data_IF_434096755258
#
_entry.id   IF_434096755258
#
_cell.length_a   1.000
_cell.length_b   1.000
_cell.length_c   1.000
_cell.angle_alpha   90.00
_cell.angle_beta   90.00
_cell.angle_gamma   90.00
#
_symmetry.space_group_name_H-M   'P 1'
#
loop_
_entity.id
_entity.type
_entity.pdbx_description
1 polymer ?
#
# COMPACT_ATOMS: atom_id res chain seq x y z
N UNK A 1 -24.63 -1.60 1.64
CA UNK A 1 -23.26 -2.18 2.50
C UNK A 1 -22.38 -2.75 2.24
N UNK A 2 -21.00 -2.24 2.37
CA UNK A 2 -19.85 -3.39 2.21
C UNK A 2 -19.23 -4.32 2.80
N UNK A 3 -19.64 -5.24 2.66
CA UNK A 3 -19.39 -6.53 3.10
C UNK A 3 -18.37 -7.63 3.06
N UNK A 4 -17.21 -7.05 2.21
CA UNK A 4 -16.10 -7.85 1.92
C UNK A 4 -14.57 -6.84 1.83
N UNK A 5 -14.30 -6.82 2.03
CA UNK A 5 -12.75 -5.83 2.06
C UNK A 5 -11.63 -6.75 2.41
N UNK A 6 -10.40 -6.50 1.65
CA UNK A 6 -9.29 -7.08 1.92
C UNK A 6 -7.86 -6.25 1.96
N UNK A 7 -7.18 -6.88 3.04
CA UNK A 7 -6.11 -6.14 4.32
C UNK A 7 -4.94 -6.56 3.24
N UNK A 8 -4.47 -5.34 2.90
CA UNK A 8 -2.96 -5.48 2.30
C UNK A 8 -1.72 -5.34 2.92
N UNK A 9 -0.12 -5.76 3.18
CA UNK A 9 0.77 -5.89 4.04
C UNK A 9 1.67 -5.85 3.52
N UNK A 10 2.44 -4.42 3.16
CA UNK A 10 4.37 -5.07 2.22
C UNK A 10 5.12 -5.45 3.49
N UNK A 11 5.69 -6.21 3.39
CA UNK A 11 7.09 -6.26 4.20
C UNK A 11 8.18 -6.63 3.33
N UNK A 12 9.46 -6.98 4.06
CA UNK A 12 10.58 -7.39 3.40
C UNK A 12 11.48 -8.18 4.53
N UNK A 13 12.08 -8.63 4.39
CA UNK A 13 12.70 -9.92 4.71
C UNK A 13 13.46 -8.79 6.58
N UNK A 14 14.06 -7.87 6.50
CA UNK A 14 14.34 -7.53 7.40
C UNK A 14 13.45 -7.52 9.07
N UNK A 15 12.20 -7.26 8.78
CA UNK A 15 11.01 -6.62 9.01
C UNK A 15 10.03 -7.94 9.70
N UNK A 16 10.76 -9.18 9.46
CA UNK A 16 10.01 -10.63 9.81
C UNK A 16 9.24 -10.76 11.12
N UNK A 17 10.15 -10.01 12.13
CA UNK A 17 9.28 -10.10 13.23
C UNK A 17 8.35 -9.40 13.73
N UNK A 18 7.61 -8.01 13.01
CA UNK A 18 7.71 -6.88 13.13
C UNK A 18 6.51 -7.42 12.06
N UNK A 19 6.15 -7.60 11.49
CA UNK A 19 5.25 -8.72 10.48
C UNK A 19 4.42 -9.79 11.12
N UNK A 20 5.36 -10.92 11.84
CA UNK A 20 4.91 -12.10 12.68
C UNK A 20 4.19 -11.13 14.16
N UNK A 21 4.48 -10.03 14.60
CA UNK A 21 3.74 -9.21 15.72
C UNK A 21 2.22 -8.62 15.10
N UNK A 22 2.53 -7.56 13.94
CA UNK A 22 1.41 -7.44 13.52
C UNK A 22 0.54 -8.19 12.52
N UNK A 23 0.55 -9.84 12.08
CA UNK A 23 -0.36 -11.15 12.25
C UNK A 23 -1.33 -11.28 13.08
N UNK A 24 -0.15 -11.51 14.58
CA UNK A 24 -0.68 -11.72 15.38
C UNK A 24 -2.09 -11.06 15.92
N UNK A 25 -1.77 -9.75 15.87
CA UNK A 25 -3.08 -8.33 16.13
C UNK A 25 -4.31 -8.33 15.41
N UNK A 26 -3.64 -8.46 14.05
CA UNK A 26 -4.80 -8.89 13.00
C UNK A 26 -5.47 -9.90 13.40
N UNK A 27 -4.92 -11.25 13.64
CA UNK A 27 -5.54 -12.46 13.94
C UNK A 27 -6.57 -12.28 15.10
N UNK A 28 -6.51 -11.76 16.10
CA UNK A 28 -6.78 -11.17 17.24
C UNK A 28 -7.85 -10.63 17.18
N UNK A 29 -8.34 -9.85 16.01
CA UNK A 29 -9.69 -9.53 16.05
C UNK A 29 -11.17 -10.17 15.23
N UNK A 30 -11.90 -10.02 15.91
CA UNK A 30 -13.26 -10.49 15.63
C UNK A 30 -13.63 -10.45 14.15
N UNK A 31 -13.70 -11.31 13.86
CA UNK A 31 -14.51 -11.84 12.01
C UNK A 31 -13.41 -11.52 11.12
N UNK A 32 -11.70 -11.81 11.25
CA UNK A 32 -10.73 -11.49 10.43
C UNK A 32 -11.17 -12.24 9.55
N UNK A 33 -11.09 -13.45 10.17
CA UNK A 33 -11.32 -15.57 9.36
C UNK A 33 -11.84 -15.23 8.30
N UNK A 34 -13.07 -14.06 8.18
CA UNK A 34 -13.14 -13.76 7.03
C UNK A 34 -13.02 -12.80 5.48
N UNK A 35 -11.56 -12.36 6.06
CA UNK A 35 -11.12 -10.66 5.50
C UNK A 35 -10.05 -11.27 4.94
N UNK A 36 -10.04 -11.57 3.50
CA UNK A 36 -8.63 -12.08 2.60
C UNK A 36 -7.56 -11.06 3.13
N UNK A 37 -6.00 -11.95 3.40
CA UNK A 37 -5.01 -10.94 4.20
C UNK A 37 -3.80 -11.13 3.02
N UNK A 38 -3.56 -10.12 1.99
CA UNK A 38 -2.30 -10.45 0.83
C UNK A 38 -1.34 -10.07 1.68
N UNK A 39 -0.05 -10.53 1.66
CA UNK A 39 1.02 -10.39 1.88
C UNK A 39 2.20 -10.12 0.69
N UNK A 40 2.37 -9.02 0.72
CA UNK A 40 3.38 -8.93 -0.60
C UNK A 40 4.65 -8.39 -0.05
N UNK A 41 5.84 -9.53 -0.08
CA UNK A 41 7.04 -9.67 0.39
C UNK A 41 8.15 -8.95 -0.27
N UNK A 42 8.31 -7.86 -0.29
CA UNK A 42 9.44 -7.59 -1.19
C UNK A 42 10.80 -8.05 -1.44
N UNK A 43 11.59 -7.97 -2.55
CA UNK A 43 12.73 -8.61 -3.08
C UNK A 43 14.00 -7.71 -2.47
N UNK A 44 14.99 -8.01 -2.86
CA UNK A 44 16.31 -7.57 -2.23
C UNK A 44 17.54 -7.96 -3.83
N UNK A 45 17.66 -6.21 -3.90
CA UNK A 45 18.31 -5.89 -5.34
C UNK A 45 19.80 -6.56 -4.87
N UNK A 46 20.62 -6.74 -3.96
CA UNK A 46 21.67 -6.78 -4.01
C UNK A 46 21.81 -8.81 -3.79
N UNK A 47 20.77 -9.60 -3.36
CA UNK A 47 20.95 -10.69 -2.55
C UNK A 47 19.93 -11.59 -2.74
N UNK A 48 20.68 -12.73 -3.09
CA UNK A 48 18.95 -13.95 -3.58
C UNK A 48 18.30 -14.19 -2.20
N UNK A 49 16.82 -13.76 -2.25
CA UNK A 49 16.30 -13.92 -1.53
C UNK A 49 16.11 -15.41 0.05
N UNK A 50 16.45 -15.14 0.91
CA UNK A 50 16.84 -16.44 1.88
C UNK A 50 16.30 -17.23 1.90
N UNK A 51 16.30 -18.57 1.84
CA UNK A 51 15.10 -20.02 1.84
C UNK A 51 14.51 -19.92 3.11
N UNK A 52 15.19 -19.78 4.05
CA UNK A 52 14.80 -19.68 5.51
C UNK A 52 13.46 -18.48 5.74
N UNK A 53 13.38 -17.54 5.05
CA UNK A 53 12.64 -16.37 5.07
C UNK A 53 11.63 -16.70 4.43
N UNK A 54 11.57 -16.99 3.13
CA UNK A 54 10.69 -17.90 1.84
C UNK A 54 9.81 -18.70 2.85
N UNK A 55 10.62 -19.42 3.57
CA UNK A 55 9.87 -20.76 4.44
C UNK A 55 8.73 -20.19 5.75
N UNK A 56 9.53 -19.00 6.24
CA UNK A 56 8.51 -18.72 7.02
C UNK A 56 7.38 -17.81 6.86
N UNK A 57 7.35 -17.30 5.58
CA UNK A 57 6.23 -16.53 5.37
C UNK A 57 5.44 -17.56 4.58
N UNK A 58 5.89 -18.53 3.92
CA UNK A 58 4.45 -20.08 3.89
C UNK A 58 4.45 -20.73 4.83
N UNK A 59 5.40 -20.96 5.95
CA UNK A 59 4.62 -20.89 7.38
C UNK A 59 3.25 -20.64 8.11
N UNK A 60 3.69 -19.09 7.99
CA UNK A 60 2.55 -18.07 8.49
C UNK A 60 1.29 -18.25 7.42
N UNK A 61 1.28 -18.36 6.39
CA UNK A 61 0.30 -18.63 5.16
C UNK A 61 0.05 -20.06 5.18
N UNK A 62 0.22 -20.76 5.86
CA UNK A 62 -0.15 -22.68 6.11
C UNK A 62 -0.95 -22.22 6.96
N UNK A 63 -0.89 -21.49 7.79
CA UNK A 63 -1.28 -22.04 9.39
C UNK A 63 -2.81 -20.79 9.29
N UNK A 64 -3.06 -20.08 8.35
CA UNK A 64 -4.35 -19.11 8.32
C UNK A 64 -4.97 -19.29 6.73
N UNK A 65 -6.11 -19.97 6.60
CA UNK A 65 -6.55 -20.12 5.40
C UNK A 65 -6.92 -18.73 4.69
N UNK A 66 -7.01 -17.76 5.18
CA UNK A 66 -6.73 -16.58 4.34
C UNK A 66 -5.96 -15.68 4.23
N UNK A 67 -4.99 -16.10 4.39
CA UNK A 67 -3.45 -15.45 3.91
C UNK A 67 -2.70 -15.32 3.09
N UNK A 68 -3.02 -14.81 2.04
CA UNK A 68 -2.20 -15.39 0.80
C UNK A 68 -0.70 -14.19 0.73
N UNK A 69 0.28 -15.05 0.23
CA UNK A 69 1.54 -14.35 0.66
C UNK A 69 1.92 -14.03 -0.98
N UNK A 70 2.63 -13.01 -1.70
CA UNK A 70 3.28 -12.59 -3.07
C UNK A 70 4.41 -12.17 -2.50
N UNK A 71 5.72 -13.03 -3.23
CA UNK A 71 6.60 -12.81 -2.81
C UNK A 71 6.92 -12.35 -3.85
N UNK A 72 7.86 -11.21 -4.20
CA UNK A 72 8.60 -10.85 -5.64
C UNK A 72 10.06 -11.09 -5.08
N UNK A 73 10.72 -12.00 -6.05
CA UNK A 73 11.90 -12.26 -6.38
C UNK A 73 12.85 -10.88 -6.00
N UNK A 74 12.87 -9.95 -6.94
CA UNK A 74 14.06 -8.60 -7.18
C UNK A 74 12.84 -7.46 -6.35
N UNK A 75 13.86 -6.57 -5.83
CA UNK A 75 13.24 -4.92 -5.19
C UNK A 75 12.27 -4.93 -6.08
N UNK A 76 10.92 -4.28 -5.87
CA UNK A 76 9.77 -3.24 -6.09
C UNK A 76 10.14 -2.17 -5.41
N UNK A 77 9.65 -1.30 -6.13
CA UNK A 77 8.82 0.18 -5.18
C UNK A 77 7.56 0.13 -4.60
N UNK A 78 7.59 1.28 -3.62
CA UNK A 78 6.29 0.88 -3.11
C UNK A 78 5.02 0.95 -3.75
N UNK A 79 5.17 1.81 -4.84
CA UNK A 79 4.03 1.99 -5.70
C UNK A 79 3.43 0.25 -6.18
N UNK A 80 4.87 -0.13 -6.78
CA UNK A 80 4.61 -1.52 -7.17
C UNK A 80 4.10 -2.67 -6.41
N UNK A 81 4.19 -2.62 -4.93
CA UNK A 81 3.53 -3.29 -3.93
C UNK A 81 2.35 -3.20 -3.74
N UNK A 82 2.40 -1.55 -3.76
CA UNK A 82 0.34 -1.41 -3.56
C UNK A 82 -0.76 -1.31 -4.98
N UNK A 83 -0.18 -1.27 -5.83
CA UNK A 83 -0.61 -1.81 -7.11
C UNK A 83 -0.99 -2.85 -6.81
N UNK A 84 0.42 -3.96 -6.66
CA UNK A 84 0.41 -5.27 -6.22
C UNK A 84 -0.77 -5.83 -5.49
N UNK A 85 -1.11 -5.42 -4.36
CA UNK A 85 -1.79 -5.52 -3.68
C UNK A 85 -3.81 -5.39 -4.32
N UNK A 86 -3.95 -3.96 -4.73
CA UNK A 86 -4.97 -3.75 -5.40
C UNK A 86 -5.49 -4.97 -6.23
N UNK A 87 -4.67 -5.04 -7.28
CA UNK A 87 -4.55 -5.99 -8.49
C UNK A 87 -4.69 -7.46 -8.29
N UNK A 88 -4.38 -8.10 -7.63
CA UNK A 88 -4.52 -9.55 -6.80
C UNK A 88 -5.59 -9.45 -5.92
N UNK A 89 -5.99 -8.34 -4.89
CA UNK A 89 -7.58 -8.35 -4.35
C UNK A 89 -8.47 -8.97 -5.04
N UNK A 90 -9.45 -10.02 -4.56
CA UNK A 90 -11.05 -10.05 -4.57
C UNK A 90 -11.95 -9.53 -4.43
N UNK A 91 -11.62 -7.94 -3.71
CA UNK A 91 -12.40 -7.30 -3.63
C UNK A 91 -12.53 -6.04 -4.25
N UNK A 92 -12.94 -5.02 -3.89
CA UNK A 92 -12.79 -3.55 -4.64
C UNK A 92 -12.41 -2.69 -3.38
N UNK A 93 -13.05 -2.55 -2.14
CA UNK A 93 -11.86 -1.77 -0.84
C UNK A 93 -10.76 -2.54 -0.56
N UNK A 94 -9.78 -2.11 0.01
CA UNK A 94 -8.67 -2.88 -0.13
C UNK A 94 -8.38 -1.56 1.09
N UNK A 95 -7.37 -2.50 2.30
CA UNK A 95 -7.10 -1.62 3.14
C UNK A 95 -5.36 -1.87 3.14
N UNK A 96 -4.37 -0.89 2.99
CA UNK A 96 -3.36 -0.96 2.92
C UNK A 96 -2.39 -0.73 4.23
N UNK A 97 -1.79 -1.38 4.25
CA UNK A 97 -0.75 -1.57 5.74
C UNK A 97 0.35 -2.12 5.81
N UNK A 98 1.71 -1.17 6.85
CA UNK A 98 2.37 -1.24 6.42
C UNK A 98 2.68 -2.36 7.63
N UNK A 99 4.06 -3.32 7.72
CA UNK A 99 4.20 -4.58 8.92
C UNK A 99 4.63 -3.81 10.14
N UNK A 100 4.59 -2.61 10.09
CA UNK A 100 5.85 -2.30 11.60
C UNK A 100 4.29 -1.32 12.34
N UNK A 101 2.93 -1.73 11.72
CA UNK A 101 2.07 -0.76 12.05
C UNK A 101 1.44 -0.95 13.93
N UNK A 102 0.94 -0.74 14.44
CA UNK A 102 0.91 -0.86 16.23
C UNK A 102 -1.00 -0.82 15.79
N UNK A 103 -1.62 -1.85 16.60
CA UNK A 103 -2.95 -1.96 16.31
C UNK A 103 -3.44 -1.76 17.57
N UNK A 104 -4.07 -0.86 18.67
CA UNK A 104 -4.94 -0.62 19.88
C UNK A 104 -5.45 -1.55 19.98
N UNK A 105 -5.56 -2.06 20.61
CA UNK A 105 -7.14 -3.07 21.36
C UNK A 105 -8.72 -2.44 21.31
N UNK A 106 -8.76 -1.65 21.03
CA UNK A 106 -10.01 -0.77 20.84
C UNK A 106 -10.46 -0.60 19.35
N UNK A 107 -9.53 -0.87 18.33
CA UNK A 107 -9.42 -1.19 17.11
C UNK A 107 -10.94 -2.21 16.58
N UNK A 108 -11.37 -1.92 15.83
CA UNK A 108 -11.99 -3.18 15.39
C UNK A 108 -12.38 -2.64 13.47
N UNK A 109 -12.17 -3.71 12.63
CA UNK A 109 -12.32 -3.61 11.00
C UNK A 109 -14.11 -3.01 11.22
N UNK A 110 -14.94 -2.76 11.87
CA UNK A 110 -16.13 -1.98 11.95
C UNK A 110 -15.77 -0.55 11.73
N UNK A 111 -15.01 -0.25 12.88
CA UNK A 111 -14.43 1.43 12.23
C UNK A 111 -14.80 1.69 10.89
N UNK A 112 -13.90 0.85 10.15
CA UNK A 112 -13.63 1.08 9.10
C UNK A 112 -14.62 1.07 7.89
N UNK A 113 -15.46 -0.01 8.30
CA UNK A 113 -16.78 -0.40 7.59
C UNK A 113 -17.93 0.91 7.53
N UNK A 114 -17.98 1.11 8.85
CA UNK A 114 -18.93 2.22 9.73
C UNK A 114 -18.59 3.13 8.67
N UNK A 115 -17.50 3.95 8.73
CA UNK A 115 -16.56 5.32 8.08
C UNK A 115 -16.88 5.09 6.40
N UNK A 116 -16.94 4.11 5.67
CA UNK A 116 -17.04 3.57 4.01
C UNK A 116 -18.31 3.63 4.01
N UNK A 117 -19.48 2.83 5.58
CA UNK A 117 -20.80 2.70 4.94
C UNK A 117 -21.69 4.32 5.15
N UNK A 118 -21.01 5.48 6.43
CA UNK A 118 -21.71 6.39 5.75
C UNK A 118 -21.30 7.69 5.54
N UNK A 119 -19.99 7.69 4.95
CA UNK A 119 -19.56 8.33 3.93
C UNK A 119 -19.49 8.14 2.47
N UNK A 120 -19.68 6.81 2.39
CA UNK A 120 -19.68 6.42 0.51
C UNK A 120 -17.85 6.46 0.20
N UNK A 121 -16.88 6.72 0.89
CA UNK A 121 -15.77 7.40 0.26
C UNK A 121 -14.34 6.32 0.08
N UNK A 122 -14.34 6.33 -1.46
CA UNK A 122 -13.84 5.41 -1.90
C UNK A 122 -12.36 5.45 -1.93
N UNK A 123 -11.74 6.35 -1.34
CA UNK A 123 -9.98 6.79 -0.79
C UNK A 123 -9.83 7.34 0.36
N UNK A 124 -9.47 7.13 1.35
CA UNK A 124 -9.05 7.66 2.43
C UNK A 124 -8.05 7.35 3.29
N UNK A 125 -7.38 7.94 3.76
CA UNK A 125 -5.82 7.93 4.81
C UNK A 125 -6.17 7.43 5.97
N UNK A 126 -5.42 6.67 7.31
CA UNK A 126 -5.91 6.68 8.54
C UNK A 126 -4.77 7.47 9.29
N UNK A 127 -5.50 8.31 9.95
CA UNK A 127 -4.02 9.58 11.12
C UNK A 127 -3.29 10.13 9.99
N UNK A 128 -3.80 10.31 8.63
CA UNK A 128 -3.30 11.28 7.49
C UNK A 128 -1.81 10.58 6.93
N UNK A 129 -1.88 9.46 7.24
CA UNK A 129 -0.69 8.66 6.79
C UNK A 129 -0.75 7.66 5.47
N UNK A 130 -0.32 7.97 4.63
CA UNK A 130 -0.18 6.66 3.64
C UNK A 130 0.61 5.66 3.68
N UNK A 131 1.07 5.27 5.05
CA UNK A 131 1.74 4.13 5.70
C UNK A 131 0.30 3.39 5.69
N UNK A 132 -0.49 3.54 5.94
CA UNK A 132 -1.90 3.28 6.48
C UNK A 132 -3.12 3.77 5.37
N UNK A 133 -4.04 3.36 4.60
CA UNK A 133 -5.08 3.47 3.75
C UNK A 133 -6.42 2.99 3.18
N UNK A 134 -6.84 3.44 2.93
CA UNK A 134 -7.80 2.57 2.21
C UNK A 134 -8.12 3.16 0.65
N UNK A 135 -8.59 2.35 0.15
CA UNK A 135 -8.63 2.57 -1.66
C UNK A 135 -9.49 1.51 -2.55
N UNK A 136 -10.27 1.51 -2.71
CA UNK A 136 -10.92 0.87 -3.98
C UNK A 136 -9.96 0.24 -5.34
N UNK A 137 -10.55 -0.19 -5.91
CA UNK A 137 -9.75 -0.54 -7.19
C UNK A 137 -10.62 0.53 -7.87
N UNK A 138 -12.19 0.43 -8.06
CA UNK A 138 -12.93 1.69 -8.86
C UNK A 138 -12.36 2.74 -8.87
N UNK A 139 -12.02 3.66 -8.05
CA UNK A 139 -11.12 5.00 -7.64
C UNK A 139 -9.56 4.96 -8.51
N UNK A 140 -9.40 3.92 -8.63
CA UNK A 140 -7.79 3.39 -8.98
C UNK A 140 -7.80 3.44 -10.41
N UNK A 141 -8.71 3.06 -10.72
CA UNK A 141 -9.34 2.96 -12.20
C UNK A 141 -9.41 4.65 -12.88
N UNK A 142 -10.17 5.22 -11.63
CA UNK A 142 -10.68 6.50 -12.42
C UNK A 142 -9.25 7.32 -12.35
N UNK A 143 -8.40 7.73 -11.49
CA UNK A 143 -7.46 8.20 -11.18
C UNK A 143 -5.74 7.51 -11.44
N UNK A 144 -5.87 6.60 -12.39
CA UNK A 144 -4.81 5.82 -12.28
C UNK A 144 -4.14 5.17 -11.37
N UNK A 145 -3.47 4.26 -11.22
CA UNK A 145 -2.56 3.28 -10.20
C UNK A 145 -1.39 4.05 -10.06
N UNK A 146 -0.71 4.02 -8.48
CA UNK A 146 0.27 4.59 -8.18
C UNK A 146 1.48 4.20 -8.86
N UNK A 147 2.08 5.47 -9.20
CA UNK A 147 2.95 5.72 -10.59
C UNK A 147 4.40 5.23 -10.36
N UNK A 148 4.73 3.43 -11.23
CA UNK A 148 5.65 2.78 -10.76
C UNK A 148 6.94 3.41 -10.97
N UNK A 149 6.96 4.84 -11.62
CA UNK A 149 8.36 5.40 -12.12
C UNK A 149 9.49 5.65 -10.55
N UNK A 150 8.14 5.89 -9.61
CA UNK A 150 9.19 6.57 -8.76
C UNK A 150 9.82 5.28 -8.04
N UNK A 151 11.12 5.44 -7.68
CA UNK A 151 11.80 4.58 -7.01
C UNK A 151 12.19 3.68 -5.59
N UNK A 152 11.82 2.66 -5.03
CA UNK A 152 12.00 2.23 -3.50
C UNK A 152 10.44 2.79 -3.16
N UNK A 153 10.89 4.07 -2.63
CA UNK A 153 9.69 5.02 -1.67
C UNK A 153 10.12 6.77 -1.89
N UNK A 154 8.65 7.43 -1.41
CA UNK A 154 8.82 8.79 -1.38
C UNK A 154 8.07 9.05 -2.66
N UNK A 155 7.46 10.16 -2.68
CA UNK A 155 6.64 10.68 -3.49
C UNK A 155 5.52 10.32 -4.46
N UNK A 156 5.59 8.61 -4.09
CA UNK A 156 4.19 8.01 -4.80
C UNK A 156 2.75 8.68 -4.02
N UNK A 157 2.85 8.81 -2.68
CA UNK A 157 2.28 9.04 -2.05
C UNK A 157 1.47 10.85 -2.68
N UNK A 158 2.39 11.59 -2.72
CA UNK A 158 2.26 13.05 -2.97
C UNK A 158 1.52 13.10 -4.62
N UNK A 159 2.07 11.86 -5.20
CA UNK A 159 1.56 12.18 -7.09
C UNK A 159 0.06 11.51 -6.67
N UNK A 160 -0.52 10.60 -5.96
CA UNK A 160 -1.78 10.37 -5.78
C UNK A 160 -2.49 11.51 -5.13
N UNK A 161 -2.08 12.20 -3.83
CA UNK A 161 -2.87 13.19 -3.71
C UNK A 161 -3.14 14.22 -4.74
N UNK A 162 -1.78 14.67 -5.42
CA UNK A 162 -2.65 15.46 -6.37
C UNK A 162 -3.02 15.16 -7.83
N UNK A 163 -3.06 13.91 -7.94
CA UNK A 163 -4.34 13.67 -8.88
C UNK A 163 -5.88 13.56 -8.38
N UNK A 164 -5.55 13.24 -7.08
CA UNK A 164 -6.95 13.11 -6.62
C UNK A 164 -7.55 14.92 -6.30
N UNK A 165 -6.53 15.65 -5.74
CA UNK A 165 -6.98 17.21 -5.99
C UNK A 165 -7.56 17.43 -7.49
N UNK A 166 -6.67 17.28 -8.30
CA UNK A 166 -6.82 17.81 -9.81
C UNK A 166 -8.09 17.24 -10.33
N UNK A 167 -8.59 15.87 -9.78
CA UNK A 167 -9.77 15.00 -10.46
C UNK A 167 -11.27 15.78 -9.48
N UNK A 168 -10.95 15.76 -7.95
CA UNK A 168 -11.97 16.01 -6.90
C UNK A 168 -12.03 17.94 -6.78
N UNK A 169 -11.01 18.28 -6.77
CA UNK A 169 -11.05 19.54 -6.16
C UNK A 169 -10.63 19.54 -4.64
N UNK A 170 -10.25 18.47 -4.12
CA UNK A 170 -9.56 18.32 -2.39
C UNK A 170 -9.19 17.35 -2.48
N UNK A 171 -8.77 16.68 -1.62
CA UNK A 171 -7.37 16.05 -0.71
C UNK A 171 -8.77 14.37 -0.62
N UNK A 172 -8.36 13.44 -0.60
CA UNK A 172 -8.84 12.42 0.26
C UNK A 172 -8.50 12.53 1.83
N UNK A 173 -10.46 11.85 2.10
CA UNK A 173 -10.48 12.51 3.25
C UNK A 173 -9.66 11.68 4.85
N UNK A 174 -10.01 12.14 5.90
CA UNK A 174 -9.08 11.27 7.15
C UNK A 174 -9.78 10.48 7.83
N UNK A 175 -9.52 9.12 8.07
CA UNK A 175 -10.52 8.86 9.32
C UNK A 175 -8.82 8.48 10.18
N UNK A 176 -9.84 9.13 11.78
CA UNK A 176 -9.02 9.11 13.03
C UNK A 176 -9.05 8.10 13.50
N UNK A 177 -7.96 7.01 13.61
CA UNK A 177 -8.27 5.85 14.28
C UNK A 177 -7.36 6.14 15.89
N UNK A 178 -7.48 6.13 17.18
CA UNK A 178 -6.46 6.23 18.55
C UNK A 178 -6.01 5.33 18.04
N UNK A 179 -4.48 4.88 18.96
CA UNK A 179 -3.24 3.96 19.05
C UNK A 179 -3.85 3.19 17.61
N UNK A 180 -3.16 3.64 16.85
CA UNK A 180 -3.28 3.25 15.19
C UNK A 180 -1.89 4.18 14.95
N UNK A 181 -0.88 3.84 14.59
CA UNK A 181 0.85 4.00 14.30
C UNK A 181 1.94 3.26 13.89
N UNK A 182 3.00 4.10 13.40
CA UNK A 182 3.74 3.25 12.65
C UNK A 182 4.55 3.26 13.90
N UNK A 183 5.17 1.80 14.67
CA UNK A 183 6.27 1.65 15.58
C UNK A 183 7.75 2.25 15.01
N UNK A 184 8.01 1.93 13.29
CA UNK A 184 9.25 2.46 13.09
C UNK A 184 9.68 4.14 13.01
N UNK A 185 8.56 4.72 13.83
CA UNK A 185 8.62 5.99 13.47
C UNK A 185 9.32 6.67 15.52
N UNK A 186 8.89 5.88 16.20
CA UNK A 186 9.07 5.60 17.31
C UNK A 186 10.22 4.89 18.38
N UNK A 187 10.92 4.06 17.04
CA UNK A 187 11.86 3.30 17.43
C UNK A 187 12.86 3.36 16.34
N UNK A 188 13.71 4.54 16.56
CA UNK A 188 15.24 4.39 15.38
C UNK A 188 15.55 3.48 15.14
N UNK A 189 16.02 2.54 16.41
CA UNK A 189 16.94 1.62 16.02
C UNK A 189 15.64 0.40 15.32
N UNK A 190 14.64 0.46 14.22
CA UNK A 190 14.25 -0.01 13.45
C UNK A 190 14.74 0.59 12.23
N UNK A 191 14.86 1.80 12.54
CA UNK A 191 15.44 2.32 11.14
C UNK A 191 16.35 1.74 10.22
N UNK A 192 17.35 1.10 10.40
CA UNK A 192 18.39 0.30 9.14
C UNK A 192 17.75 0.43 8.22
N UNK A 193 16.71 0.94 7.40
CA UNK A 193 15.89 0.18 6.74
C UNK A 193 16.52 1.70 5.37
N UNK A 194 16.77 2.70 6.15
CA UNK A 194 17.55 3.97 5.62
C UNK A 194 18.47 3.96 4.73
N UNK A 195 19.35 2.52 5.08
CA UNK A 195 20.79 2.81 4.27
C UNK A 195 20.51 1.96 2.63
N UNK A 196 19.59 1.71 2.35
CA UNK A 196 19.33 1.34 0.02
C UNK A 196 19.28 2.98 0.18
N UNK A 197 19.06 3.85 0.74
CA UNK A 197 18.04 5.34 -0.22
C UNK A 197 19.27 5.93 -0.38
N UNK A 198 20.22 6.78 -0.22
CA UNK A 198 21.08 7.97 0.22
C UNK A 198 20.56 8.36 -1.23
N UNK A 199 20.21 7.92 -2.56
CA UNK A 199 20.23 8.96 -3.58
C UNK A 199 18.19 8.75 -4.28
N UNK A 200 17.68 8.20 -3.80
CA UNK A 200 16.05 7.84 -4.21
C UNK A 200 15.39 8.49 -3.76
N UNK A 201 15.52 8.90 -2.61
CA UNK A 201 14.56 10.51 -2.87
C UNK A 201 14.62 11.02 -3.02
N UNK A 202 16.41 11.33 -3.66
CA UNK A 202 16.35 12.95 -4.38
C UNK A 202 15.96 12.60 -5.65
N UNK A 203 16.09 11.22 -6.83
CA UNK A 203 15.70 10.92 -7.76
C UNK A 203 14.20 11.49 -7.88
N UNK A 204 13.44 10.62 -6.72
CA UNK A 204 11.78 11.03 -7.20
C UNK A 204 11.43 12.40 -6.98
N UNK A 205 12.24 13.29 -6.30
CA UNK A 205 11.79 14.57 -6.13
C UNK A 205 12.20 15.07 -7.11
N UNK A 206 12.84 14.92 -8.15
CA UNK A 206 13.33 15.22 -9.18
C UNK A 206 12.68 15.03 -10.69
N UNK A 207 12.11 13.60 -10.40
CA UNK A 207 11.11 12.80 -11.11
C UNK A 207 9.58 13.76 -11.07
N UNK A 208 9.66 14.00 -9.75
CA UNK A 208 8.25 14.78 -9.04
C UNK A 208 7.90 15.96 -9.87
N UNK A 209 9.28 16.85 -9.78
CA UNK A 209 9.43 18.05 -10.27
C UNK A 209 9.15 18.23 -12.15
N UNK A 210 10.16 17.35 -12.53
CA UNK A 210 9.60 16.96 -13.96
C UNK A 210 8.30 16.44 -14.87
N UNK A 211 7.40 15.78 -13.75
CA UNK A 211 6.11 15.57 -13.61
C UNK A 211 5.13 16.53 -13.76
N UNK A 212 4.96 17.12 -12.21
CA UNK A 212 4.48 18.86 -12.30
C UNK A 212 5.03 19.63 -12.45
N UNK A 213 4.58 20.56 -13.09
CA UNK A 213 5.58 22.30 -13.12
C UNK A 213 5.29 22.95 -11.80
N UNK A 214 6.23 22.74 -10.82
CA UNK A 214 6.07 23.24 -9.33
C UNK A 214 6.99 24.74 -9.35
N UNK A 215 6.32 25.41 -8.46
CA UNK A 215 7.05 26.67 -7.84
C UNK A 215 8.17 25.93 -7.00
N UNK A 216 9.53 26.54 -7.36
CA UNK A 216 10.54 26.15 -6.47
C UNK A 216 10.49 26.45 -5.51
N UNK A 217 9.25 27.22 -4.46
CA UNK A 217 9.40 27.07 -2.94
C UNK A 217 7.93 26.40 -2.97
N UNK A 218 7.51 25.73 -3.63
CA UNK A 218 5.99 24.96 -3.28
C UNK A 218 6.67 23.49 -2.78
N UNK A 219 5.66 23.21 -1.77
CA UNK A 219 6.07 21.58 -1.05
C UNK A 219 5.21 21.00 -1.87
N UNK A 220 6.05 19.60 -2.88
CA UNK A 220 5.08 19.07 -3.18
C UNK A 220 3.96 18.04 -2.48
N UNK A 221 3.22 17.38 -2.77
CA UNK A 221 1.97 16.68 -2.31
C UNK A 221 1.96 17.56 -1.22
N UNK A 222 2.22 18.83 0.09
CA UNK A 222 1.31 19.56 0.87
C UNK A 222 0.42 20.61 0.52
N UNK A 223 0.83 21.20 -0.97
CA UNK A 223 0.44 22.62 -1.01
C UNK A 223 -1.32 21.93 -1.92
N UNK A 224 -2.08 22.69 -0.82
CA UNK A 224 -3.72 22.97 -1.69
C UNK A 224 -3.92 23.46 -2.70
N UNK A 225 -2.45 23.78 -3.68
CA UNK A 225 -2.91 24.80 -4.52
C UNK A 225 -2.97 24.00 -5.87
N UNK A 226 -3.82 23.47 -6.62
CA UNK A 226 -3.39 22.85 -8.11
C UNK A 226 -2.24 23.13 -8.80
N UNK A 227 -1.44 21.86 -8.87
CA UNK A 227 -0.14 21.91 -9.83
C UNK A 227 -0.30 21.71 -10.86
N UNK A 228 -0.24 22.19 -12.26
CA UNK A 228 -0.39 21.47 -13.63
C UNK A 228 0.88 20.78 -13.83
N UNK A 229 0.01 19.46 -14.37
CA UNK A 229 1.01 18.31 -14.82
C UNK A 229 1.54 18.67 -15.68
N UNK A 230 2.50 17.86 -16.45
CA UNK A 230 3.50 18.51 -17.14
C UNK A 230 4.02 17.31 -17.84
N UNK A 231 3.41 15.75 -17.27
CA UNK A 231 4.22 14.76 -17.64
C UNK A 231 3.07 13.99 -17.60
N UNK A 232 1.84 13.27 -18.06
CA UNK A 232 1.04 12.61 -17.72
C UNK A 232 1.23 11.24 -18.79
N UNK A 233 1.37 10.46 -18.53
CA UNK A 233 1.59 9.11 -18.93
C UNK A 233 0.40 7.80 -17.49
N UNK A 234 0.69 8.72 -16.79
CA UNK A 234 0.08 7.47 -15.42
C UNK A 234 -1.34 6.55 -16.35
N UNK A 235 -2.22 7.16 -17.27
CA UNK A 235 -2.72 5.67 -17.55
C UNK A 235 -2.72 5.14 -18.62
N UNK A 236 -0.97 5.16 -19.04
CA UNK A 236 -0.45 4.44 -19.98
C UNK A 236 0.20 3.31 -19.24
N UNK A 237 0.24 3.16 -18.09
CA UNK A 237 0.99 2.11 -17.49
C UNK A 237 0.40 0.51 -17.74
N UNK A 238 1.34 -0.06 -18.13
CA UNK A 238 0.97 -1.17 -18.52
C UNK A 238 0.03 -2.36 -17.27
N UNK A 239 0.12 -1.68 -15.91
CA UNK A 239 -0.75 -2.80 -15.12
C UNK A 239 -2.53 -2.64 -15.21
N UNK A 240 -3.07 -1.11 -15.46
CA UNK A 240 -4.35 -1.59 -16.11
C UNK A 240 -4.56 -2.32 -17.41
N UNK A 241 -3.81 -2.41 -18.02
CA UNK A 241 -3.57 -3.54 -19.28
C UNK A 241 -3.70 -4.65 -18.64
N UNK A 242 -2.64 -4.69 -17.47
CA UNK A 242 -2.12 -6.50 -17.18
C UNK A 242 -3.22 -6.64 -16.36
N UNK A 243 -4.24 -6.04 -14.88
CA UNK A 243 -5.11 -6.16 -14.64
C UNK A 243 -6.50 -6.38 -16.37
N UNK A 244 -6.70 -5.91 -16.96
CA UNK A 244 -7.51 -6.14 -17.71
C UNK A 244 -7.37 -7.59 -18.60
N UNK A 245 -6.77 -8.16 -18.34
CA UNK A 245 -5.69 -9.11 -19.49
C UNK A 245 -5.90 -10.58 -18.24
N UNK A 246 -5.98 -10.31 -17.09
CA UNK A 246 -5.21 -10.86 -15.79
C UNK A 246 -6.97 -10.93 -15.14
N UNK A 247 -7.76 -9.84 -14.62
CA UNK A 247 -8.61 -9.81 -13.90
C UNK A 247 -9.83 -11.50 -13.95
N UNK A 248 -9.81 -12.46 -14.96
CA UNK A 248 -10.31 -13.81 -14.87
C UNK A 248 -9.78 -14.34 -14.24
N UNK A 249 -8.14 -14.88 -14.23
CA UNK A 249 -7.14 -15.50 -13.62
C UNK A 249 -7.38 -15.15 -12.33
N UNK A 250 -7.21 -13.79 -11.96
CA UNK A 250 -7.08 -12.91 -10.47
C UNK A 250 -8.34 -13.61 -9.50
N UNK A 251 -9.38 -13.65 -9.80
CA UNK A 251 -10.64 -14.02 -9.63
C UNK A 251 -10.68 -16.16 -9.38
N UNK A 252 -9.99 -16.80 -9.62
CA UNK A 252 -9.80 -17.87 -9.63
C UNK A 252 -8.45 -18.20 -8.93
N UNK A 253 -7.90 -17.19 -8.18
CA UNK A 253 -6.77 -17.15 -7.52
C UNK A 253 -6.56 -18.23 -6.41
N UNK A 254 -5.68 -19.02 -6.78
CA UNK A 254 -5.66 -19.93 -5.05
C UNK A 254 -4.20 -20.01 -4.85
N UNK A 255 -3.79 -20.09 -3.52
CA UNK A 255 -2.64 -19.76 -2.74
C UNK A 255 -1.59 -19.85 -3.40
N UNK A 256 -0.32 -19.26 -3.46
CA UNK A 256 0.93 -18.37 -3.81
C UNK A 256 1.15 -18.15 -4.97
N UNK A 257 1.18 -17.09 -5.25
CA UNK A 257 2.17 -16.50 -6.71
C UNK A 257 3.26 -16.15 -6.27
N UNK A 258 3.97 -16.65 -6.98
CA UNK A 258 5.30 -15.98 -7.21
C UNK A 258 5.46 -14.82 -8.46
N UNK A 259 6.09 -13.61 -7.97
CA UNK A 259 5.93 -13.12 -9.66
C UNK A 259 7.54 -12.42 -9.56
#
# INVERSE_FOLDING_TARGET
>A
MVDNITIGIVTFKERLELLKQMINQLMSLIGIDNVDLIIVVNGNNEEEMPNDYRREILTIANNHDNIYPIICPEFKSLAKLWNTITIFSKTDYNIILTDDLFIGNEFSLNIILDYINSTGSQFFTINNQFSHFVVTKSILHELGYFDERFIAFGEEDGDMVHRHIEKFGERMPDLHITNFYNMARYDLSSSKVETHTDNKPRFNREFANIKYKQDPNGVYGMSPTPITRVLDDYQQYPYEEFFMKNKDNIKNFKKVIMV
#
